data_IF_974457969703
#
_entry.id   IF_974457969703
#
_cell.length_a   1.000
_cell.length_b   1.000
_cell.length_c   1.000
_cell.angle_alpha   90.00
_cell.angle_beta   90.00
_cell.angle_gamma   90.00
#
_symmetry.space_group_name_H-M   'P 1'
#
loop_
_entity.id
_entity.type
_entity.pdbx_description
1 polymer ?
#
# COMPACT_ATOMS: atom_id res chain seq x y z
N UNK A 1 -1.42 41.05 26.53
CA UNK A 1 -0.45 40.37 25.60
C UNK A 1 0.08 39.04 25.47
N UNK A 2 -1.30 38.15 25.59
CA UNK A 2 -1.21 36.41 25.06
C UNK A 2 -1.82 36.08 24.12
N UNK A 3 -2.64 37.22 23.22
CA UNK A 3 -3.63 36.59 22.15
C UNK A 3 -2.93 36.44 20.66
N UNK A 4 -2.04 37.84 20.51
CA UNK A 4 -1.39 37.42 19.57
C UNK A 4 -0.73 35.84 18.98
N UNK A 5 -0.30 35.33 20.04
CA UNK A 5 0.68 33.94 19.97
C UNK A 5 -0.61 32.72 19.53
N UNK A 6 -1.88 32.87 19.97
CA UNK A 6 -2.54 31.93 19.72
C UNK A 6 -3.29 32.48 18.59
N UNK A 7 -3.76 33.11 18.07
CA UNK A 7 -4.11 33.36 16.78
C UNK A 7 -2.80 33.09 15.55
N UNK A 8 -2.02 33.41 15.46
CA UNK A 8 -0.98 32.90 14.79
C UNK A 8 -0.77 31.33 14.96
N UNK A 9 -0.92 30.42 15.86
CA UNK A 9 -0.86 29.16 15.76
C UNK A 9 -2.21 28.29 15.20
N UNK A 10 -3.29 29.18 15.37
CA UNK A 10 -4.50 28.76 14.63
C UNK A 10 -4.65 28.76 13.15
N UNK A 11 -3.79 29.56 12.89
CA UNK A 11 -3.44 30.07 11.83
C UNK A 11 -2.92 29.07 10.64
N UNK A 12 -1.50 28.85 11.55
CA UNK A 12 -0.89 27.71 11.04
C UNK A 12 -1.64 26.59 10.77
N UNK A 13 -2.12 25.97 11.89
CA UNK A 13 -2.49 24.87 11.37
C UNK A 13 -3.97 24.50 10.87
N UNK A 14 -4.63 25.97 10.56
CA UNK A 14 -5.56 25.91 9.42
C UNK A 14 -4.80 25.96 8.03
N UNK A 15 -3.43 26.52 7.65
CA UNK A 15 -2.89 26.39 6.53
C UNK A 15 -2.67 24.98 6.26
N UNK A 16 -2.37 24.29 7.64
CA UNK A 16 -1.67 23.14 7.76
C UNK A 16 -3.11 21.76 6.95
N UNK A 17 -3.76 22.03 7.96
CA UNK A 17 -5.12 20.98 7.53
C UNK A 17 -5.73 20.96 5.98
N UNK A 18 -5.94 22.73 5.47
CA UNK A 18 -6.15 23.00 4.44
C UNK A 18 -4.94 22.34 3.09
N UNK A 19 -3.68 22.65 3.50
CA UNK A 19 -2.62 22.29 2.52
C UNK A 19 -2.92 20.46 2.62
N UNK A 20 -2.68 20.09 3.36
CA UNK A 20 -2.84 18.99 3.26
C UNK A 20 -3.83 17.90 2.85
N UNK A 21 -4.92 18.64 2.67
CA UNK A 21 -6.37 18.09 2.08
C UNK A 21 -5.75 18.58 0.43
N UNK A 22 -5.36 19.72 0.53
CA UNK A 22 -5.60 20.23 -1.25
C UNK A 22 -4.52 19.60 -2.06
N UNK A 23 -3.15 19.19 -1.79
CA UNK A 23 -1.76 18.60 -2.06
C UNK A 23 -1.68 17.04 -1.85
N UNK A 24 -1.89 16.34 -1.21
CA UNK A 24 -1.51 15.43 -0.41
C UNK A 24 -2.94 14.19 -0.68
N UNK A 25 -3.85 14.51 -0.90
CA UNK A 25 -5.09 13.87 -0.93
C UNK A 25 -4.84 12.48 -1.34
N UNK A 26 -4.43 12.47 -3.01
CA UNK A 26 -4.29 11.07 -3.55
C UNK A 26 -2.82 11.06 -4.36
N UNK A 27 -1.68 10.61 -4.01
CA UNK A 27 -0.70 10.75 -4.61
C UNK A 27 -0.66 9.28 -5.36
N UNK A 28 -0.63 8.88 -6.69
CA UNK A 28 -0.80 7.54 -7.48
C UNK A 28 0.67 6.71 -7.63
N UNK A 29 0.42 5.72 -6.82
CA UNK A 29 1.56 4.77 -7.03
C UNK A 29 1.66 3.64 -7.86
N UNK A 30 2.70 3.02 -8.50
CA UNK A 30 2.70 1.55 -9.73
C UNK A 30 3.69 0.76 -8.18
N UNK A 31 3.37 -0.60 -8.33
CA UNK A 31 4.29 -1.60 -7.71
C UNK A 31 4.52 -2.98 -9.03
N UNK A 32 5.68 -2.82 -9.36
CA UNK A 32 5.85 -4.55 -10.06
C UNK A 32 6.13 -5.50 -8.83
N UNK A 33 5.38 -6.95 -8.71
CA UNK A 33 6.02 -7.92 -8.21
C UNK A 33 6.55 -9.45 -8.77
N UNK A 34 6.73 -10.24 -8.18
CA UNK A 34 6.88 -11.55 -9.08
C UNK A 34 6.35 -12.51 -7.94
N UNK A 35 5.66 -13.52 -8.37
CA UNK A 35 4.84 -14.47 -7.75
C UNK A 35 4.68 -15.85 -8.52
N UNK A 36 5.18 -16.94 -7.69
CA UNK A 36 5.50 -18.41 -8.38
C UNK A 36 3.52 -18.90 -8.59
N UNK A 37 4.25 -19.01 -9.96
CA UNK A 37 3.35 -19.95 -10.69
C UNK A 37 3.28 -20.98 -11.32
N UNK A 38 4.40 -21.56 -10.71
CA UNK A 38 4.43 -22.61 -11.00
C UNK A 38 6.12 -23.13 -10.19
N UNK A 39 5.99 -24.51 -9.42
CA UNK A 39 7.57 -25.10 -8.92
C UNK A 39 8.71 -24.16 -9.37
N UNK A 40 9.37 -23.81 -10.65
CA UNK A 40 10.32 -23.18 -11.13
C UNK A 40 10.13 -21.93 -12.02
N UNK A 41 8.49 -21.44 -11.79
CA UNK A 41 8.31 -20.48 -13.02
C UNK A 41 7.78 -19.45 -12.08
N UNK A 42 8.41 -18.23 -12.31
CA UNK A 42 8.15 -17.21 -11.62
C UNK A 42 7.33 -16.08 -12.33
N UNK A 43 6.02 -15.49 -12.49
CA UNK A 43 5.38 -14.61 -13.99
C UNK A 43 5.55 -13.25 -12.72
N UNK A 44 5.53 -12.26 -13.43
CA UNK A 44 5.63 -11.02 -12.99
C UNK A 44 4.18 -9.97 -13.44
N UNK A 45 3.51 -9.50 -12.33
CA UNK A 45 2.93 -8.94 -12.86
C UNK A 45 2.61 -7.00 -11.78
N UNK A 46 1.97 -6.40 -12.03
CA UNK A 46 1.56 -5.04 -11.55
C UNK A 46 0.70 -4.76 -10.56
N UNK A 47 0.22 -3.56 -9.85
CA UNK A 47 -0.41 -3.09 -9.37
C UNK A 47 -0.32 -1.83 -9.08
N UNK A 48 -1.91 -1.43 -9.01
CA UNK A 48 -1.83 -0.02 -9.29
C UNK A 48 -2.64 0.66 -8.17
N UNK A 49 -2.00 2.11 -7.28
CA UNK A 49 -2.64 2.37 -6.21
C UNK A 49 -2.50 4.05 -5.76
N UNK A 50 -3.75 4.49 -5.09
CA UNK A 50 -3.79 5.85 -4.73
C UNK A 50 -3.01 5.62 -3.59
N UNK A 51 -2.69 6.83 -2.50
CA UNK A 51 -2.52 6.69 -1.23
C UNK A 51 -2.92 8.96 -1.05
N UNK A 52 -3.91 8.11 0.00
CA UNK A 52 -4.02 9.88 0.62
C UNK A 52 -4.03 9.57 1.94
N UNK A 53 -3.81 11.14 2.67
CA UNK A 53 -3.07 11.14 3.72
C UNK A 53 -4.63 12.33 4.20
N UNK A 54 -4.86 12.08 5.66
CA UNK A 54 -5.94 12.91 6.58
C UNK A 54 -5.10 12.95 7.55
N UNK A 55 -5.26 14.51 7.89
CA UNK A 55 -5.06 14.85 9.43
C UNK A 55 -6.26 14.83 10.76
N UNK A 56 -5.74 14.30 11.63
CA UNK A 56 -6.39 14.22 12.70
C UNK A 56 -6.00 15.43 13.88
N UNK A 57 -6.81 16.53 14.20
CA UNK A 57 -6.43 17.41 14.96
C UNK A 57 -5.98 16.75 16.57
N UNK A 58 -7.10 16.30 17.25
CA UNK A 58 -7.51 15.85 18.42
C UNK A 58 -6.29 15.28 18.71
N UNK A 59 -5.92 14.30 17.89
CA UNK A 59 -4.65 13.10 18.58
C UNK A 59 -3.61 13.55 17.43
N UNK A 60 -3.45 14.46 16.64
CA UNK A 60 -1.62 15.07 16.67
C UNK A 60 -1.39 14.16 15.65
N UNK A 61 -2.01 13.64 14.48
CA UNK A 61 -1.97 13.01 13.57
C UNK A 61 -1.98 12.90 12.42
N UNK A 62 -1.31 12.37 11.78
CA UNK A 62 -1.40 12.04 9.95
C UNK A 62 -1.88 10.65 9.78
N UNK A 63 -2.65 10.28 9.29
CA UNK A 63 -2.99 9.25 8.95
C UNK A 63 -3.28 8.98 7.35
N UNK A 64 -2.93 7.38 7.07
CA UNK A 64 -1.86 7.42 5.54
C UNK A 64 -3.02 5.75 5.37
N UNK A 65 -3.71 6.40 4.28
CA UNK A 65 -4.81 5.47 3.59
C UNK A 65 -4.08 4.88 2.48
N UNK A 66 -4.18 3.83 1.69
CA UNK A 66 -3.62 3.23 0.70
C UNK A 66 -4.78 2.37 0.03
N UNK A 67 -5.08 2.95 -0.87
CA UNK A 67 -6.03 1.82 -2.35
C UNK A 67 -5.13 0.91 -3.09
N UNK A 68 -5.47 0.20 -3.37
CA UNK A 68 -4.24 -0.78 -4.31
C UNK A 68 -5.26 -2.03 -4.77
N UNK A 69 -4.75 -2.30 -6.31
CA UNK A 69 -5.50 -3.59 -6.95
C UNK A 69 -4.41 -3.57 -8.35
N UNK A 70 -4.13 -4.91 -7.88
CA UNK A 70 -3.36 -5.69 -8.96
C UNK A 70 -3.84 -5.83 -10.10
N UNK A 71 -2.94 -6.31 -11.25
CA UNK A 71 -3.94 -7.03 -12.10
C UNK A 71 -4.64 -8.62 -11.75
N UNK A 72 -4.64 -9.45 -12.39
CA UNK A 72 -5.56 -10.96 -12.53
C UNK A 72 -4.09 -11.60 -12.47
N UNK A 73 -3.80 -12.32 -11.16
CA UNK A 73 -3.17 -12.99 -10.95
C UNK A 73 -3.49 -14.69 -10.86
N UNK A 74 -3.02 -15.73 -11.41
CA UNK A 74 -3.50 -17.11 -12.13
C UNK A 74 -2.60 -18.01 -11.63
N UNK A 75 -2.82 -19.63 -11.23
CA UNK A 75 -1.43 -20.32 -10.88
C UNK A 75 -2.41 -21.79 -11.23
N UNK A 76 -2.00 -22.54 -11.89
CA UNK A 76 -1.91 -24.31 -12.34
C UNK A 76 -1.51 -24.80 -10.98
N UNK A 77 -2.87 -25.33 -10.45
CA UNK A 77 -2.77 -26.40 -9.61
C UNK A 77 -1.70 -27.57 -9.84
N UNK A 78 -0.52 -27.17 -8.74
CA UNK A 78 0.39 -28.27 -8.94
C UNK A 78 -0.12 -29.37 -6.91
N UNK A 79 -0.23 -30.18 -7.72
CA UNK A 79 0.03 -31.55 -5.94
C UNK A 79 1.32 -31.87 -6.39
N UNK A 80 2.19 -31.67 -5.62
CA UNK A 80 3.42 -32.14 -5.48
C UNK A 80 3.54 -33.41 -5.83
N UNK A 81 2.86 -34.44 -6.14
CA UNK A 81 2.43 -36.04 -6.28
C UNK A 81 2.15 -36.55 -7.85
N UNK A 82 1.25 -36.00 -8.73
CA UNK A 82 0.95 -36.34 -9.93
C UNK A 82 1.54 -35.81 -11.14
N UNK A 83 3.03 -35.36 -11.17
CA UNK A 83 3.96 -35.00 -11.86
C UNK A 83 4.42 -36.22 -13.30
N UNK A 84 3.97 -37.47 -13.23
CA UNK A 84 4.31 -38.35 -13.94
C UNK A 84 3.15 -38.58 -14.89
N UNK A 85 1.93 -38.58 -14.76
CA UNK A 85 0.74 -38.97 -15.69
C UNK A 85 -0.85 -37.92 -16.09
N UNK A 86 -0.74 -36.54 -15.82
CA UNK A 86 -1.67 -35.88 -15.67
C UNK A 86 -1.57 -34.99 -17.02
N UNK A 87 -2.08 -34.38 -18.06
CA UNK A 87 -2.30 -33.55 -18.88
C UNK A 87 -3.32 -32.18 -18.63
N UNK A 88 -4.20 -32.75 -17.51
CA UNK A 88 -5.09 -31.76 -17.39
C UNK A 88 -4.54 -31.18 -15.75
N UNK A 89 -4.42 -30.07 -15.42
CA UNK A 89 -4.48 -29.02 -13.99
C UNK A 89 -5.37 -28.59 -13.79
N UNK A 90 -6.30 -28.55 -13.11
CA UNK A 90 -6.94 -27.79 -12.48
C UNK A 90 -6.79 -26.11 -12.39
N UNK A 91 -6.85 -25.22 -12.58
CA UNK A 91 -6.03 -24.24 -12.47
C UNK A 91 -7.04 -23.25 -11.19
N UNK A 92 -5.92 -22.87 -10.64
CA UNK A 92 -6.88 -21.77 -9.57
C UNK A 92 -6.68 -20.73 -10.67
N UNK A 93 -8.14 -19.94 -9.88
CA UNK A 93 -8.87 -18.93 -10.56
C UNK A 93 -8.33 -17.99 -10.07
N UNK A 94 -8.24 -16.83 -11.27
CA UNK A 94 -7.66 -15.65 -11.76
C UNK A 94 -8.35 -14.86 -10.42
N UNK A 95 -7.40 -14.36 -9.32
CA UNK A 95 -7.61 -13.39 -8.48
C UNK A 95 -6.85 -12.09 -8.14
N UNK A 96 -7.12 -11.09 -7.55
CA UNK A 96 -7.14 -9.70 -7.28
C UNK A 96 -6.50 -9.45 -6.06
N UNK A 97 -5.51 -8.90 -5.70
CA UNK A 97 -4.92 -8.31 -4.79
C UNK A 97 -5.63 -6.79 -4.81
N UNK A 98 -6.93 -6.40 -3.53
CA UNK A 98 -7.24 -5.81 -3.57
C UNK A 98 -7.39 -5.22 -2.24
N UNK A 99 -6.89 -4.08 -2.02
CA UNK A 99 -6.95 -2.95 -0.81
C UNK A 99 -7.82 -1.96 -1.07
N UNK A 100 -9.09 -2.01 -0.06
CA UNK A 100 -10.19 -0.21 -0.32
C UNK A 100 -9.21 -0.10 1.27
N UNK A 101 -9.09 1.56 1.46
CA UNK A 101 -8.79 2.23 1.86
C UNK A 101 -7.99 1.57 3.60
N UNK A 102 -6.92 0.52 3.16
CA UNK A 102 -5.76 0.39 3.96
C UNK A 102 -5.06 1.48 4.46
N UNK A 103 -4.93 1.38 6.32
CA UNK A 103 -4.63 2.05 7.02
C UNK A 103 -2.94 1.51 6.70
N UNK A 104 -2.17 2.43 5.99
CA UNK A 104 -1.06 2.06 5.53
C UNK A 104 0.25 2.58 6.92
N UNK A 105 -0.11 3.72 7.15
CA UNK A 105 0.86 4.44 8.03
C UNK A 105 0.38 5.29 8.83
N UNK A 106 0.26 5.84 10.23
CA UNK A 106 0.68 6.75 11.08
C UNK A 106 1.51 7.59 11.69
N UNK A 107 1.58 8.78 11.29
CA UNK A 107 2.81 9.51 12.34
C UNK A 107 2.19 10.49 13.15
N UNK A 108 2.96 11.14 14.20
CA UNK A 108 2.20 11.96 15.30
C UNK A 108 3.52 13.36 14.73
N UNK A 109 2.30 14.77 14.58
CA UNK A 109 3.59 15.93 14.37
C UNK A 109 2.76 16.62 16.01
N UNK A 110 4.41 17.42 15.87
CA UNK A 110 4.19 18.12 17.39
C UNK A 110 3.62 19.56 16.62
N UNK A 111 3.04 20.48 17.60
CA UNK A 111 2.45 21.86 17.57
C UNK A 111 3.79 22.64 18.31
N UNK A 112 3.98 23.55 18.29
CA UNK A 112 4.28 23.94 16.82
C UNK A 112 4.59 23.48 15.78
N UNK A 113 3.74 23.58 14.68
CA UNK A 113 4.67 23.12 13.40
C UNK A 113 5.50 24.12 12.97
N UNK A 114 6.52 23.15 13.39
CA UNK A 114 8.15 24.25 12.86
C UNK A 114 8.83 24.32 11.67
N UNK A 115 8.55 22.80 11.12
CA UNK A 115 9.25 22.05 9.95
C UNK A 115 8.89 22.50 8.08
N UNK A 116 9.35 21.80 7.64
CA UNK A 116 8.26 22.02 5.98
C UNK A 116 7.43 20.31 5.84
N UNK A 117 6.08 20.77 5.68
CA UNK A 117 5.26 20.11 5.73
C UNK A 117 4.74 19.20 4.58
N UNK A 118 5.58 19.77 3.08
CA UNK A 118 5.37 19.56 2.12
C UNK A 118 6.64 18.11 2.51
N UNK A 119 7.89 18.49 3.15
CA UNK A 119 8.51 17.19 3.53
C UNK A 119 8.42 16.07 4.06
N UNK A 120 7.94 16.21 5.10
CA UNK A 120 6.83 15.49 6.30
C UNK A 120 5.98 14.58 5.92
N UNK A 121 5.05 15.50 5.05
CA UNK A 121 4.12 14.47 4.51
C UNK A 121 4.84 13.09 3.33
N UNK A 122 5.63 13.89 2.03
CA UNK A 122 6.58 13.26 1.55
C UNK A 122 7.66 12.11 2.15
N UNK A 123 8.14 12.59 3.36
CA UNK A 123 9.22 11.59 4.14
C UNK A 123 7.67 10.32 4.69
N UNK A 124 6.84 10.94 4.89
CA UNK A 124 5.60 9.75 5.81
C UNK A 124 5.24 8.80 4.43
N UNK A 125 4.78 9.35 3.26
CA UNK A 125 4.56 8.43 2.19
C UNK A 125 5.49 7.39 1.83
N UNK A 126 7.01 8.01 1.31
CA UNK A 126 7.93 7.31 1.40
C UNK A 126 8.50 5.69 2.34
N UNK A 127 8.36 6.40 3.28
CA UNK A 127 8.51 5.01 4.84
C UNK A 127 7.34 4.55 4.58
N UNK A 128 6.17 4.63 4.17
CA UNK A 128 5.08 4.05 4.62
C UNK A 128 4.52 3.19 3.05
N UNK A 129 5.35 3.59 1.70
CA UNK A 129 5.20 3.07 0.16
C UNK A 129 6.25 2.51 0.16
N UNK A 130 7.38 1.65 0.44
CA UNK A 130 8.43 0.94 -0.15
C UNK A 130 8.31 -0.27 -0.44
N UNK A 131 9.66 -0.83 -1.05
CA UNK A 131 9.56 -2.09 -1.46
C UNK A 131 9.30 -3.04 -0.08
N UNK A 132 9.84 -2.82 1.10
CA UNK A 132 10.17 -3.33 2.11
C UNK A 132 8.91 -3.25 2.81
N UNK A 133 8.55 -2.11 2.65
CA UNK A 133 6.48 -2.12 3.94
C UNK A 133 5.60 -3.14 2.67
N UNK A 134 5.73 -2.77 1.65
CA UNK A 134 4.76 -3.28 0.80
C UNK A 134 5.23 -5.00 0.42
N UNK A 135 6.54 -5.25 0.69
CA UNK A 135 7.01 -7.09 0.65
C UNK A 135 5.76 -7.53 2.10
N UNK A 136 6.20 -6.74 3.34
CA UNK A 136 5.65 -7.29 4.54
C UNK A 136 3.68 -7.43 4.43
N UNK A 137 3.91 -6.42 3.22
CA UNK A 137 1.91 -6.10 3.30
C UNK A 137 1.69 -7.74 2.68
N UNK A 138 2.49 -7.97 1.10
CA UNK A 138 1.84 -8.74 0.20
C UNK A 138 2.66 -10.79 0.56
N UNK A 139 3.39 -10.72 2.01
CA UNK A 139 3.91 -11.56 2.91
C UNK A 139 2.24 -12.24 3.29
N UNK A 140 1.98 -11.28 3.80
CA UNK A 140 -0.28 -11.80 4.69
C UNK A 140 -1.04 -12.28 3.83
N UNK A 141 -0.90 -11.52 2.56
CA UNK A 141 -2.12 -11.84 1.53
C UNK A 141 -1.66 -13.68 1.12
N UNK A 142 -2.77 -13.82 0.46
CA UNK A 142 -3.11 -15.40 0.36
C UNK A 142 -3.91 -15.61 -1.10
N UNK A 143 -3.23 -16.16 -2.08
CA UNK A 143 -4.12 -16.69 -2.86
C UNK A 143 -5.05 -17.90 -2.82
N UNK A 144 -6.15 -18.09 -3.07
CA UNK A 144 -6.94 -19.08 -2.74
C UNK A 144 -7.55 -20.40 -3.69
N UNK A 145 -7.10 -21.74 -3.27
CA UNK A 145 -7.62 -22.79 -4.44
C UNK A 145 -9.17 -22.89 -4.66
N UNK A 146 -9.29 -23.49 -5.55
CA UNK A 146 -10.73 -23.97 -6.05
C UNK A 146 -11.66 -24.20 -4.92
N UNK A 147 -11.52 -24.61 -3.65
CA UNK A 147 -11.71 -25.26 -2.67
C UNK A 147 -11.87 -24.00 -1.44
N UNK A 148 -11.34 -22.89 -1.90
CA UNK A 148 -11.06 -21.50 -0.74
C UNK A 148 -9.81 -21.89 0.38
N UNK A 149 -8.95 -23.32 0.01
CA UNK A 149 -7.93 -23.40 0.96
C UNK A 149 -6.73 -22.84 0.66
N UNK A 150 -6.09 -22.15 1.29
CA UNK A 150 -4.94 -21.04 1.15
C UNK A 150 -4.10 -21.98 0.38
N UNK A 151 -3.21 -21.12 -0.71
CA UNK A 151 -1.92 -21.68 -1.89
C UNK A 151 -1.30 -20.37 -1.28
N UNK A 152 0.04 -21.13 -1.30
CA UNK A 152 1.49 -20.04 -1.26
C UNK A 152 1.99 -19.58 -2.53
N UNK A 153 1.77 -18.59 -2.86
CA UNK A 153 1.73 -17.83 -3.86
C UNK A 153 3.45 -17.22 -3.98
N UNK A 154 4.40 -17.18 -2.84
CA UNK A 154 5.40 -16.28 -2.71
C UNK A 154 5.57 -15.25 -3.40
N UNK A 155 4.64 -14.43 -3.22
CA UNK A 155 4.73 -12.53 -3.68
C UNK A 155 6.50 -11.90 -2.65
N UNK A 156 6.92 -11.32 -3.96
CA UNK A 156 7.75 -10.55 -3.93
C UNK A 156 7.79 -9.48 -4.92
N UNK A 157 7.43 -8.29 -3.84
CA UNK A 157 7.51 -6.80 -4.33
C UNK A 157 9.16 -6.64 -5.36
N UNK A 158 9.09 -6.17 -6.14
CA UNK A 158 10.79 -5.61 -6.82
C UNK A 158 10.59 -4.31 -7.31
N UNK A 159 9.54 -3.35 -7.56
CA UNK A 159 10.08 -2.30 -7.53
C UNK A 159 8.29 -1.54 -7.01
N UNK A 160 8.41 -0.39 -6.56
CA UNK A 160 8.17 0.67 -6.05
C UNK A 160 7.94 2.04 -7.24
N UNK A 161 7.35 2.51 -7.68
CA UNK A 161 7.27 3.92 -8.12
C UNK A 161 6.30 5.20 -7.87
N UNK A 162 6.46 5.93 -7.24
CA UNK A 162 5.31 7.04 -6.37
C UNK A 162 5.36 8.11 -7.62
N UNK A 163 4.16 8.55 -7.64
CA UNK A 163 4.37 9.53 -8.74
C UNK A 163 3.71 10.94 -7.96
N UNK A 164 4.18 11.62 -7.96
CA UNK A 164 3.90 13.03 -6.95
C UNK A 164 3.58 14.39 -8.14
#
# INVERSE_FOLDING_TARGET
>A
MKEQGEEGMMVEEFEFYRKVRAFYCNVSFSLSFIYRFSHRVNKSATAKGTFSCGVNAHTQTVEYLMQLKSESIERPYSESGSFLFSNIYEAIPEQVIDYMNYPIHKLRYRVPIDYDWQQFIVEGAESAINVNTMNGLFKKWKLLGTSGQPVDAHLKVTKVELKW
#
